data_IF_072410668862
#
_entry.id   IF_072410668862
#
_cell.length_a   1.000
_cell.length_b   1.000
_cell.length_c   1.000
_cell.angle_alpha   90.00
_cell.angle_beta   90.00
_cell.angle_gamma   90.00
#
_symmetry.space_group_name_H-M   'P 1'
#
loop_
_entity.id
_entity.type
_entity.pdbx_description
1 polymer ?
#
# COMPACT_ATOMS: atom_id res chain seq x y z
N UNK A 1 13.72 -5.87 -19.03
CA UNK A 1 12.32 -6.36 -18.53
C UNK A 1 11.82 -6.77 -17.35
N UNK A 2 12.87 -7.41 -16.91
CA UNK A 2 12.47 -8.15 -14.96
C UNK A 2 11.95 -6.63 -13.95
N UNK A 3 13.41 -5.61 -14.20
CA UNK A 3 12.89 -4.54 -13.00
C UNK A 3 11.47 -3.81 -14.07
N UNK A 4 10.89 -3.65 -14.72
CA UNK A 4 9.73 -3.48 -15.46
C UNK A 4 8.44 -3.92 -14.98
N UNK A 5 8.60 -5.48 -15.07
CA UNK A 5 7.18 -6.51 -14.43
C UNK A 5 7.70 -6.55 -12.69
N UNK A 6 8.70 -6.33 -12.27
CA UNK A 6 8.55 -6.33 -10.52
C UNK A 6 7.97 -4.68 -10.29
N UNK A 7 8.38 -3.40 -11.17
CA UNK A 7 7.69 -2.57 -10.22
C UNK A 7 6.31 -2.81 -11.21
N UNK A 8 5.73 -2.61 -12.24
CA UNK A 8 4.20 -3.39 -12.35
C UNK A 8 3.41 -3.77 -11.57
N UNK A 9 3.85 -4.96 -10.67
CA UNK A 9 3.52 -5.78 -9.90
C UNK A 9 3.82 -4.46 -8.86
N UNK A 10 4.71 -3.96 -8.41
CA UNK A 10 4.07 -2.94 -7.39
C UNK A 10 3.32 -1.78 -7.60
N UNK A 11 3.60 -1.43 -8.63
CA UNK A 11 2.07 -0.19 -9.28
C UNK A 11 0.59 -0.51 -8.96
N UNK A 12 0.45 -1.88 -9.64
CA UNK A 12 -0.80 -2.62 -9.54
C UNK A 12 -0.85 -2.74 -8.15
N UNK A 13 -0.24 -3.02 -7.19
CA UNK A 13 -0.94 -2.98 -5.81
C UNK A 13 -0.91 -1.97 -4.84
N UNK A 14 -0.02 -1.23 -5.06
CA UNK A 14 -0.02 0.42 -4.79
C UNK A 14 -1.60 1.16 -5.16
N UNK A 15 -1.59 1.17 -6.30
CA UNK A 15 -2.88 1.38 -6.78
C UNK A 15 -4.34 1.33 -5.84
N UNK A 16 -4.49 -0.37 -6.20
CA UNK A 16 -5.46 -0.48 -4.87
C UNK A 16 -5.50 0.12 -3.86
N UNK A 17 -4.41 0.15 -3.12
CA UNK A 17 -4.44 0.38 -1.98
C UNK A 17 -4.60 2.17 -1.87
N UNK A 18 -3.72 2.92 -2.86
CA UNK A 18 -3.79 4.27 -2.74
C UNK A 18 -5.16 4.63 -3.21
N UNK A 19 -5.92 4.57 -3.93
CA UNK A 19 -7.35 4.64 -4.70
C UNK A 19 -8.47 4.79 -3.22
N UNK A 20 -8.05 3.60 -2.25
CA UNK A 20 -9.23 4.10 -1.14
C UNK A 20 -8.77 5.17 0.05
N UNK A 21 -7.92 5.30 -0.25
CA UNK A 21 -7.16 7.12 0.75
C UNK A 21 -8.21 8.14 1.31
N UNK A 22 -8.31 8.74 -0.24
CA UNK A 22 -9.43 9.74 -0.53
C UNK A 22 -10.86 9.07 0.26
N UNK A 23 -11.09 8.04 0.12
CA UNK A 23 -12.57 8.07 0.31
C UNK A 23 -13.02 7.05 1.47
N UNK A 24 -12.13 6.31 2.05
CA UNK A 24 -11.89 5.20 2.94
C UNK A 24 -12.86 5.79 4.54
N UNK A 25 -12.22 7.32 5.09
CA UNK A 25 -12.85 7.65 5.93
C UNK A 25 -14.20 7.86 5.92
N UNK A 26 -14.67 8.50 4.95
CA UNK A 26 -16.41 9.20 4.85
C UNK A 26 -16.88 7.48 4.49
N UNK A 27 -16.72 6.50 3.68
CA UNK A 27 -17.02 5.39 3.66
C UNK A 27 -17.33 4.53 4.83
N UNK A 28 -16.22 4.84 5.53
CA UNK A 28 -16.06 3.82 7.22
C UNK A 28 -17.27 4.70 8.05
N UNK A 29 -17.49 5.92 7.80
CA UNK A 29 -18.72 6.42 8.87
C UNK A 29 -20.02 6.37 8.62
N UNK A 30 -20.15 5.47 7.43
CA UNK A 30 -21.29 5.14 7.28
C UNK A 30 -21.86 3.64 7.54
N UNK A 31 -20.80 2.91 8.26
CA UNK A 31 -21.07 1.32 8.49
C UNK A 31 -20.95 1.02 10.16
N UNK A 32 -21.72 -0.16 10.02
CA UNK A 32 -22.63 -0.18 11.31
C UNK A 32 -21.36 -0.40 12.43
N UNK A 33 -21.91 0.50 13.48
CA UNK A 33 -20.59 0.53 14.81
C UNK A 33 -19.83 1.57 14.76
N UNK A 34 -19.90 2.64 13.98
CA UNK A 34 -18.74 3.33 13.50
C UNK A 34 -18.41 4.29 14.37
N UNK A 35 -17.52 4.74 14.98
CA UNK A 35 -17.03 5.77 15.89
C UNK A 35 -15.90 6.25 15.75
N UNK A 36 -15.59 7.34 15.61
CA UNK A 36 -14.00 8.26 15.13
C UNK A 36 -13.18 7.41 15.30
N UNK A 37 -12.83 7.04 16.41
CA UNK A 37 -11.43 6.50 16.55
C UNK A 37 -11.19 4.64 15.71
N UNK A 38 -12.99 4.29 15.66
CA UNK A 38 -13.10 3.26 14.82
C UNK A 38 -12.23 3.52 13.46
N UNK A 39 -13.24 4.63 12.67
CA UNK A 39 -12.83 5.07 11.74
C UNK A 39 -11.21 5.65 11.23
N UNK A 40 -10.51 6.40 12.10
CA UNK A 40 -9.19 6.33 12.29
C UNK A 40 -8.05 4.76 12.28
N UNK A 41 -8.90 3.75 13.16
CA UNK A 41 -8.37 2.89 12.88
C UNK A 41 -8.65 1.96 12.19
N UNK A 42 -9.63 1.83 11.23
CA UNK A 42 -9.93 1.27 9.91
C UNK A 42 -8.68 1.82 8.63
N UNK A 43 -8.63 3.55 8.77
CA UNK A 43 -7.76 3.75 7.88
C UNK A 43 -6.25 3.06 8.07
N UNK A 44 -5.84 3.59 9.51
CA UNK A 44 -4.25 3.08 10.47
C UNK A 44 -3.98 1.72 9.75
N UNK A 45 -5.31 0.61 10.23
CA UNK A 45 -4.93 -0.79 10.23
C UNK A 45 -3.82 -1.30 9.38
N UNK A 46 -4.05 -0.76 8.67
CA UNK A 46 -3.39 -1.57 7.10
C UNK A 46 -1.66 -1.00 7.81
N UNK A 47 -1.17 0.20 8.00
CA UNK A 47 0.15 0.48 8.29
C UNK A 47 0.77 -0.20 9.46
N UNK A 48 0.00 -0.28 10.20
CA UNK A 48 -0.14 -1.07 11.82
C UNK A 48 0.77 -2.24 11.58
N UNK A 49 -0.21 -3.07 10.79
CA UNK A 49 0.63 -4.70 10.29
C UNK A 49 1.54 -4.70 8.96
N UNK A 50 1.36 -3.59 8.33
CA UNK A 50 2.84 -3.74 7.19
C UNK A 50 3.80 -3.04 8.06
N UNK A 51 3.65 -1.98 9.07
CA UNK A 51 5.28 -1.66 9.85
C UNK A 51 5.53 -3.05 10.44
N UNK A 52 4.79 -3.60 11.49
CA UNK A 52 4.99 -4.71 11.86
C UNK A 52 5.74 -5.76 11.07
N UNK A 53 5.42 -6.14 9.88
CA UNK A 53 5.49 -7.44 9.56
C UNK A 53 6.53 -6.80 8.16
N UNK A 54 6.63 -6.25 8.03
CA UNK A 54 7.76 -5.65 6.72
C UNK A 54 8.84 -6.11 7.22
N UNK A 55 9.37 -5.88 8.00
CA UNK A 55 10.76 -6.58 7.89
C UNK A 55 11.11 -8.14 8.79
N UNK A 56 9.74 -8.61 9.28
CA UNK A 56 10.08 -10.32 9.65
C UNK A 56 10.34 -11.28 8.04
N UNK A 57 9.20 -10.63 7.33
CA UNK A 57 9.04 -11.49 5.91
C UNK A 57 9.85 -11.06 5.49
N UNK A 58 10.71 -10.10 5.27
CA UNK A 58 11.54 -9.19 4.40
C UNK A 58 12.95 -10.14 4.65
N UNK A 59 13.28 -10.64 5.69
CA UNK A 59 13.88 -11.11 6.25
C UNK A 59 13.67 -12.80 6.47
N UNK A 60 12.56 -13.66 6.51
CA UNK A 60 11.41 -14.55 5.55
C UNK A 60 12.16 -14.73 4.38
N UNK A 61 11.77 -13.68 3.12
CA UNK A 61 12.17 -14.12 2.15
C UNK A 61 13.74 -14.24 1.76
N UNK A 62 15.05 -13.73 2.46
CA UNK A 62 15.58 -13.77 2.37
C UNK A 62 16.16 -15.80 2.77
N UNK A 63 15.66 -16.64 3.36
CA UNK A 63 15.68 -17.87 3.78
C UNK A 63 15.01 -18.50 2.68
N UNK A 64 13.45 -18.46 2.28
CA UNK A 64 12.13 -19.30 1.60
C UNK A 64 12.08 -18.79 0.16
N UNK A 65 12.86 -17.47 -0.18
CA UNK A 65 13.04 -16.66 -1.69
C UNK A 65 11.89 -16.26 -1.55
N UNK A 66 12.20 -14.74 -2.31
CA UNK A 66 11.74 -14.00 -2.84
C UNK A 66 10.32 -14.16 -3.57
N UNK A 67 9.91 -14.27 -4.37
CA UNK A 67 8.18 -15.06 -4.99
C UNK A 67 7.71 -15.64 -4.33
N UNK A 68 8.07 -16.69 -3.32
CA UNK A 68 6.99 -17.38 -2.41
C UNK A 68 6.22 -16.55 -1.46
N UNK A 69 7.60 -15.42 -1.23
CA UNK A 69 6.95 -14.43 -0.17
C UNK A 69 5.87 -13.34 -0.37
N UNK A 70 6.29 -13.24 -1.70
CA UNK A 70 5.68 -11.81 -2.54
C UNK A 70 4.08 -12.74 -3.06
N UNK A 71 4.18 -14.01 -3.46
CA UNK A 71 2.60 -14.67 -3.71
C UNK A 71 2.01 -14.85 -2.51
N UNK A 72 2.44 -15.28 -0.92
CA UNK A 72 1.96 -15.39 0.17
C UNK A 72 1.13 -13.99 0.65
N UNK A 73 2.41 -13.18 0.31
CA UNK A 73 1.85 -11.56 0.52
C UNK A 73 0.52 -11.06 -0.09
N UNK A 74 0.74 -11.48 -1.60
CA UNK A 74 -0.15 -11.17 -2.51
C UNK A 74 -1.56 -11.83 -1.98
N UNK A 75 -1.60 -12.94 -1.76
CA UNK A 75 -3.08 -14.08 -1.92
C UNK A 75 -3.41 -13.52 -0.13
N UNK A 76 -2.64 -12.86 0.97
CA UNK A 76 -3.04 -12.51 2.10
C UNK A 76 -3.94 -10.96 2.10
N UNK A 77 -3.53 -10.13 1.55
CA UNK A 77 -3.47 -8.74 0.57
C UNK A 77 -4.92 -9.16 -0.38
N UNK A 78 -4.99 -9.59 -0.99
CA UNK A 78 -6.58 -10.17 -2.08
C UNK A 78 -7.16 -11.21 -1.17
N UNK A 79 -7.20 -11.46 0.07
CA UNK A 79 -8.29 -12.49 1.11
C UNK A 79 -8.78 -10.53 1.68
N UNK A 80 -8.36 -10.16 2.74
CA UNK A 80 -7.90 -9.10 2.98
C UNK A 80 -8.69 -8.16 2.61
N UNK A 81 -8.37 -7.73 1.22
CA UNK A 81 -9.58 -7.06 -0.11
C UNK A 81 -10.67 -7.48 0.03
N UNK A 82 -11.22 -8.90 -0.48
CA UNK A 82 -12.42 -9.70 -0.17
C UNK A 82 -13.59 -9.12 1.23
N UNK A 83 -12.41 -9.61 2.41
CA UNK A 83 -13.13 -9.21 3.87
C UNK A 83 -13.35 -7.94 4.03
N UNK A 84 -12.78 -6.72 3.30
CA UNK A 84 -13.25 -5.68 3.32
C UNK A 84 -14.99 -5.27 2.63
N UNK A 85 -14.46 -6.05 1.15
CA UNK A 85 -15.51 -6.06 0.60
C UNK A 85 -16.67 -6.17 0.40
N UNK A 86 -16.99 -7.56 1.45
CA UNK A 86 -18.35 -8.06 1.52
C UNK A 86 -18.82 -7.83 2.74
N UNK A 87 -17.75 -7.09 3.72
CA UNK A 87 -18.40 -6.26 5.43
C UNK A 87 -19.24 -5.10 5.45
N UNK A 88 -20.00 -5.31 5.78
CA UNK A 88 -20.69 -4.20 6.39
C UNK A 88 -20.92 -3.15 7.61
N UNK A 89 -19.60 -3.74 8.21
CA UNK A 89 -19.44 -3.49 9.54
C UNK A 89 -17.85 -2.93 9.66
N UNK A 90 -18.03 -1.92 10.63
CA UNK A 90 -16.51 -1.19 10.66
C UNK A 90 -15.33 -2.08 11.32
N UNK A 91 -16.17 -3.44 11.93
CA UNK A 91 -14.82 -4.62 12.27
C UNK A 91 -14.16 -5.12 11.46
N UNK A 92 -15.44 -5.40 10.47
CA UNK A 92 -14.86 -6.44 9.77
C UNK A 92 -13.95 -5.53 7.96
N UNK A 93 -14.21 -4.48 8.04
CA UNK A 93 -13.21 -3.42 7.36
C UNK A 93 -12.11 -3.62 8.00
N UNK A 94 -12.12 -3.11 9.51
CA UNK A 94 -10.66 -3.26 9.92
C UNK A 94 -9.73 -4.40 10.02
N UNK A 95 -10.92 -5.38 9.83
CA UNK A 95 -9.85 -6.77 10.02
C UNK A 95 -9.28 -7.24 8.66
N UNK A 96 -9.96 -7.00 6.97
CA UNK A 96 -9.87 -6.61 6.14
C UNK A 96 -8.15 -6.00 6.12
N UNK A 97 -8.50 -4.63 6.44
CA UNK A 97 -7.44 -3.81 6.78
C UNK A 97 -6.15 -4.17 7.50
N UNK A 98 -6.25 -4.64 8.38
CA UNK A 98 -5.32 -5.43 8.84
C UNK A 98 -4.51 -6.63 8.29
N UNK A 99 -5.47 -7.20 7.31
CA UNK A 99 -5.13 -8.69 6.44
C UNK A 99 -4.22 -7.80 5.64
N UNK A 100 -4.75 -6.74 4.87
CA UNK A 100 -4.31 -6.21 3.76
C UNK A 100 -2.73 -5.72 4.24
N UNK A 101 -2.53 -5.14 5.16
CA UNK A 101 -0.92 -4.63 5.55
C UNK A 101 0.03 -5.89 6.01
N UNK A 102 -0.60 -6.63 6.86
CA UNK A 102 -0.11 -8.60 6.70
C UNK A 102 0.60 -8.86 5.45
N UNK A 103 -0.21 -8.51 4.77
CA UNK A 103 0.66 -8.89 2.72
C UNK A 103 1.76 -8.12 2.75
N UNK A 104 2.60 -8.06 3.59
CA UNK A 104 3.62 -6.81 3.19
C UNK A 104 4.44 -7.73 2.56
N UNK A 105 4.56 -7.02 0.90
CA UNK A 105 5.77 -7.20 0.27
C UNK A 105 6.55 -6.08 -0.26
N UNK A 106 6.66 -5.11 0.16
CA UNK A 106 7.09 -3.93 -0.28
C UNK A 106 8.68 -4.14 -0.24
N UNK A 107 8.84 -4.30 1.08
CA UNK A 107 10.42 -4.92 1.48
C UNK A 107 10.93 -5.93 0.45
N UNK A 108 10.00 -6.90 -0.13
CA UNK A 108 10.88 -8.61 -0.55
C UNK A 108 10.86 -7.86 -2.03
N UNK A 109 9.80 -6.82 -2.28
CA UNK A 109 10.10 -6.43 -3.95
C UNK A 109 11.43 -5.33 -4.16
N UNK A 110 11.09 -4.61 -3.62
CA UNK A 110 13.06 -3.73 -3.17
C UNK A 110 14.19 -4.70 -3.44
N UNK A 111 14.00 -5.94 -2.52
CA UNK A 111 15.14 -6.81 -2.59
C UNK A 111 15.42 -7.58 -3.57
N UNK A 112 14.15 -7.65 -4.30
CA UNK A 112 13.99 -8.55 -5.68
C UNK A 112 14.65 -7.69 -6.94
N UNK A 113 14.66 -6.62 -6.63
CA UNK A 113 14.75 -5.57 -7.46
C UNK A 113 16.28 -5.48 -7.57
N UNK A 114 16.60 -5.58 -6.10
CA UNK A 114 18.18 -5.46 -6.09
C UNK A 114 19.42 -6.69 -6.28
N UNK A 115 18.33 -8.21 -6.10
CA UNK A 115 19.07 -9.16 -6.18
C UNK A 115 18.49 -9.75 -7.78
N UNK A 116 18.01 -9.04 -8.83
CA UNK A 116 17.76 -9.05 -10.40
C UNK A 116 18.65 -7.89 -11.18
N UNK A 117 19.48 -6.96 -10.46
CA UNK A 117 20.42 -5.87 -10.95
C UNK A 117 21.87 -5.66 -10.37
N UNK A 118 22.49 -5.48 -11.17
CA UNK A 118 24.31 -4.73 -11.08
C UNK A 118 23.80 -3.65 -10.59
N UNK A 119 25.10 -3.83 -9.59
CA UNK A 119 25.29 -2.56 -9.12
C UNK A 119 25.22 -0.96 -9.36
N UNK A 120 26.01 -1.06 -10.87
CA UNK A 120 25.93 -0.06 -11.80
C UNK A 120 24.42 0.85 -12.26
N UNK A 121 23.68 -0.47 -12.18
CA UNK A 121 21.95 -0.01 -12.77
C UNK A 121 20.99 -0.01 -11.46
N UNK A 122 21.61 -0.54 -10.34
CA UNK A 122 20.47 -0.63 -9.12
C UNK A 122 19.82 0.94 -8.76
N UNK A 123 20.60 1.79 -8.61
CA UNK A 123 20.04 3.24 -8.64
C UNK A 123 19.15 3.61 -9.13
N UNK A 124 19.22 3.49 -10.34
CA UNK A 124 18.35 3.59 -11.43
C UNK A 124 16.87 2.73 -11.39
N UNK A 125 17.22 1.22 -11.20
CA UNK A 125 16.45 0.81 -11.29
C UNK A 125 15.27 0.85 -10.16
N UNK A 126 16.08 1.55 -8.93
CA UNK A 126 14.98 2.00 -7.51
C UNK A 126 14.52 3.21 -8.09
N UNK A 127 15.42 4.12 -9.01
CA UNK A 127 14.35 5.27 -9.44
C UNK A 127 13.48 4.93 -10.28
N UNK A 128 13.07 4.21 -11.27
CA UNK A 128 12.28 3.48 -11.74
C UNK A 128 10.91 2.91 -11.39
N UNK A 129 11.06 2.25 -9.90
CA UNK A 129 9.76 1.69 -9.10
C UNK A 129 9.39 3.02 -8.46
N UNK A 130 10.37 3.53 -8.07
CA UNK A 130 9.38 4.74 -7.25
C UNK A 130 8.91 5.87 -7.56
N UNK A 131 9.25 5.97 -9.02
CA UNK A 131 8.47 6.60 -9.94
C UNK A 131 7.28 5.66 -10.39
N UNK A 132 7.00 4.79 -10.78
CA UNK A 132 6.11 3.49 -10.63
C UNK A 132 5.08 3.99 -9.46
N UNK A 133 5.61 3.90 -8.22
CA UNK A 133 4.72 4.10 -6.54
C UNK A 133 4.21 5.40 -6.93
N UNK A 134 4.72 6.42 -7.58
CA UNK A 134 4.40 7.68 -7.54
C UNK A 134 3.45 7.98 -8.26
N UNK A 135 3.31 7.23 -9.79
CA UNK A 135 2.81 7.43 -10.32
C UNK A 135 1.25 6.69 -10.39
N UNK A 136 1.26 5.85 -9.71
CA UNK A 136 0.27 5.22 -8.81
C UNK A 136 -0.35 5.88 -7.97
N UNK A 137 0.20 6.46 -7.06
CA UNK A 137 -0.42 7.40 -5.82
C UNK A 137 -1.20 8.67 -7.27
N UNK A 138 -0.84 9.18 -7.79
CA UNK A 138 -1.31 10.06 -8.40
C UNK A 138 -2.38 9.63 -9.34
N UNK A 139 -2.55 8.58 -10.07
CA UNK A 139 -3.73 8.17 -10.63
C UNK A 139 -4.60 7.52 -9.89
N UNK A 140 -4.18 6.97 -8.75
CA UNK A 140 -5.55 6.36 -7.52
C UNK A 140 -6.13 7.65 -6.33
N UNK A 141 -5.44 8.87 -6.60
CA UNK A 141 -6.26 10.48 -5.58
C UNK A 141 -7.07 10.70 -7.01
N UNK A 142 -7.17 10.06 -8.40
CA UNK A 142 -8.12 10.78 -9.55
C UNK A 142 -8.99 9.62 -9.42
N UNK A 143 -8.66 7.89 -9.37
CA UNK A 143 -9.45 6.99 -9.93
C UNK A 143 -10.39 6.72 -8.20
N UNK A 144 -9.89 7.10 -7.21
CA UNK A 144 -10.76 6.28 -6.34
C UNK A 144 -11.84 6.90 -6.02
N UNK A 145 -11.69 8.54 -5.56
CA UNK A 145 -13.47 9.02 -5.60
C UNK A 145 -14.36 8.94 -6.70
N UNK A 146 -13.73 8.66 -8.39
CA UNK A 146 -15.11 8.40 -9.44
C UNK A 146 -15.28 7.25 -9.20
N UNK A 147 -14.60 6.14 -8.99
CA UNK A 147 -14.83 5.03 -8.63
C UNK A 147 -15.83 4.55 -7.99
N UNK A 148 -15.42 5.45 -6.68
CA UNK A 148 -16.40 5.08 -5.10
C UNK A 148 -17.46 5.73 -5.25
N UNK A 149 -17.77 7.01 -6.30
CA UNK A 149 -19.05 8.00 -6.49
C UNK A 149 -20.11 6.82 -7.53
N UNK A 150 -19.03 6.37 -8.08
CA UNK A 150 -20.14 5.01 -9.78
C UNK A 150 -20.33 4.14 -9.12
N UNK A 151 -19.81 3.75 -8.19
CA UNK A 151 -19.66 2.18 -7.80
C UNK A 151 -19.75 1.53 -6.20
N UNK A 152 -19.37 2.90 -5.90
CA UNK A 152 -19.08 2.48 -3.70
C UNK A 152 -17.75 1.95 -3.84
N UNK A 153 -17.34 1.79 -2.71
CA UNK A 153 -16.10 1.77 -1.86
C UNK A 153 -15.94 0.59 -1.81
N UNK A 154 -16.78 -0.32 -2.01
CA UNK A 154 -16.21 -1.82 -2.06
C UNK A 154 -16.21 -2.29 -3.56
N UNK A 155 -16.51 -1.36 -4.29
CA UNK A 155 -15.31 -1.87 -5.83
C UNK A 155 -14.32 -1.96 -5.62
N UNK A 156 -13.54 -0.90 -4.96
CA UNK A 156 -12.71 -0.15 -4.76
C UNK A 156 -11.63 -1.76 -4.43
N UNK A 157 -12.29 -2.53 -3.24
CA UNK A 157 -11.61 -3.28 -2.60
C UNK A 157 -11.44 -4.81 -3.54
N UNK A 158 -12.94 -4.75 -4.34
CA UNK A 158 -13.12 -5.86 -5.36
C UNK A 158 -12.04 -5.83 -6.31
N UNK A 159 -11.82 -4.32 -6.76
CA UNK A 159 -10.69 -3.87 -8.04
C UNK A 159 -9.20 -4.40 -7.62
N UNK A 160 -9.05 -4.05 -6.24
CA UNK A 160 -7.79 -4.09 -5.41
C UNK A 160 -7.79 -5.63 -5.26
N UNK A 161 -8.25 -6.85 -4.86
CA UNK A 161 -8.63 -8.14 -4.94
C UNK A 161 -8.41 -8.58 -6.67
N UNK A 162 -9.01 -8.11 -7.69
CA UNK A 162 -8.60 -8.84 -9.13
C UNK A 162 -6.87 -8.01 -9.40
N UNK A 163 -6.64 -7.14 -8.99
CA UNK A 163 -5.36 -6.23 -9.14
C UNK A 163 -4.24 -7.26 -8.61
N UNK A 164 -4.37 -7.60 -7.00
CA UNK A 164 -3.34 -8.52 -6.68
C UNK A 164 -3.50 -9.77 -7.18
N UNK A 165 -4.57 -10.64 -7.65
CA UNK A 165 -4.06 -11.85 -8.00
C UNK A 165 -4.05 -11.52 -10.05
N UNK A 166 -3.93 -10.80 -10.21
CA UNK A 166 -3.06 -10.67 -12.10
C UNK A 166 -1.81 -9.63 -11.17
N UNK A 167 -1.19 -9.39 -10.37
CA UNK A 167 0.04 -9.05 -10.02
C UNK A 167 0.53 -10.91 -9.60
N UNK A 168 -0.30 -11.30 -9.14
CA UNK A 168 0.75 -12.65 -9.01
C UNK A 168 0.61 -13.56 -9.82
N UNK A 169 -0.29 -13.76 -10.74
CA UNK A 169 -0.03 -14.38 -12.45
C UNK A 169 1.24 -13.55 -13.22
N UNK A 170 1.37 -12.23 -12.84
CA UNK A 170 2.67 -11.41 -13.09
C UNK A 170 3.90 -11.84 -12.84
N UNK A 171 3.84 -12.62 -11.62
CA UNK A 171 4.97 -12.98 -11.43
C UNK A 171 5.77 -14.15 -12.23
N UNK A 172 4.92 -15.18 -12.73
CA UNK A 172 4.86 -15.83 -13.81
C UNK A 172 5.89 -15.66 -14.75
N UNK A 173 5.82 -14.28 -15.14
CA UNK A 173 6.51 -13.80 -16.64
C UNK A 173 7.97 -12.77 -16.36
N UNK A 174 8.48 -13.58 -14.68
CA UNK A 174 9.80 -13.02 -14.50
C UNK A 174 10.62 -14.28 -14.75
N UNK A 175 11.88 -14.14 -15.41
CA UNK A 175 12.85 -15.26 -15.40
C UNK A 175 13.39 -15.66 -14.47
N UNK A 176 13.65 -16.97 -14.20
CA UNK A 176 14.60 -17.32 -12.84
C UNK A 176 15.54 -16.33 -12.60
N UNK A 177 15.31 -15.52 -11.70
CA UNK A 177 16.14 -14.44 -10.69
C UNK A 177 17.03 -15.51 -9.54
N UNK A 178 18.26 -15.24 -9.73
CA UNK A 178 19.66 -16.40 -8.76
C UNK A 178 19.12 -15.75 -7.31
N UNK A 179 18.77 -16.57 -6.63
CA UNK A 179 18.60 -16.48 -5.08
C UNK A 179 19.59 -16.59 -4.58
N UNK A 180 20.32 -15.52 -4.39
CA UNK A 180 21.52 -15.45 -3.32
C UNK A 180 20.40 -15.64 -2.17
N UNK A 181 20.61 -16.84 -1.46
CA UNK A 181 20.30 -17.28 -0.25
C UNK A 181 21.33 -16.57 0.54
N UNK A 182 21.34 -15.45 1.64
CA UNK A 182 22.42 -14.90 2.33
C UNK A 182 21.11 -15.75 3.62
N UNK A 183 22.62 -15.88 4.82
CA UNK A 183 22.44 -16.29 5.86
C UNK A 183 21.49 -14.88 6.67
N UNK A 184 20.16 -15.00 6.87
CA UNK A 184 19.65 -14.29 7.41
C UNK A 184 19.84 -13.93 9.11
N UNK A 185 20.98 -12.93 9.08
CA UNK A 185 21.09 -12.62 10.75
C UNK A 185 20.03 -11.46 11.29
N UNK A 186 18.98 -11.81 12.02
CA UNK A 186 17.91 -11.33 12.74
C UNK A 186 19.12 -10.00 13.82
N UNK A 187 20.32 -10.13 13.32
CA UNK A 187 20.68 -8.81 14.52
C UNK A 187 20.04 -7.62 13.53
N UNK A 188 19.11 -7.00 14.67
CA UNK A 188 18.38 -5.72 14.48
C UNK A 188 19.05 -4.69 15.04
N UNK A 189 20.20 -4.99 15.65
CA UNK A 189 21.12 -3.61 16.45
C UNK A 189 21.82 -2.38 15.75
N UNK A 190 21.95 -2.92 14.44
CA UNK A 190 22.63 -1.78 13.25
C UNK A 190 21.65 -0.94 12.77
N UNK A 191 20.12 -1.43 13.01
CA UNK A 191 18.88 -0.88 12.42
C UNK A 191 18.35 0.12 13.48
N UNK A 192 18.97 -0.19 14.93
CA UNK A 192 18.91 0.70 16.00
C UNK A 192 19.74 1.69 16.55
N UNK A 193 20.82 2.82 15.50
CA UNK A 193 21.26 3.37 15.65
C UNK A 193 20.74 4.79 15.58
N UNK A 194 21.34 6.00 16.33
CA UNK A 194 20.19 6.73 16.48
C UNK A 194 20.34 7.77 15.00
N UNK A 195 21.18 7.61 14.21
CA UNK A 195 21.04 8.53 13.17
C UNK A 195 20.16 7.71 11.96
N UNK A 196 20.19 6.59 12.23
CA UNK A 196 18.65 6.03 11.30
C UNK A 196 17.15 6.40 12.25
N UNK A 197 17.25 6.11 13.72
CA UNK A 197 15.51 6.28 13.99
C UNK A 197 15.75 8.05 14.36
N UNK A 198 16.43 8.60 13.78
CA UNK A 198 15.99 9.98 13.46
C UNK A 198 15.01 10.27 11.90
N UNK A 199 16.12 9.29 10.98
CA UNK A 199 15.09 9.59 10.22
C UNK A 199 13.96 8.35 10.11
N UNK A 200 14.17 7.62 10.46
CA UNK A 200 12.63 7.25 10.89
C UNK A 200 11.73 7.70 11.38
N UNK A 201 11.75 8.04 12.81
CA UNK A 201 11.25 9.02 12.99
C UNK A 201 10.36 10.37 12.59
N UNK A 202 11.37 11.00 11.27
CA UNK A 202 10.49 12.16 10.43
C UNK A 202 9.89 11.72 9.37
N UNK A 203 10.38 10.37 8.65
CA UNK A 203 9.35 9.42 8.09
C UNK A 203 8.36 9.35 8.55
N UNK A 204 8.68 8.53 9.70
CA UNK A 204 7.49 8.37 10.58
C UNK A 204 5.65 9.39 10.50
N UNK A 205 6.48 10.87 11.37
CA UNK A 205 6.37 11.87 11.19
C UNK A 205 5.16 12.41 10.22
N UNK A 206 6.01 12.57 9.22
CA UNK A 206 5.73 12.57 7.85
C UNK A 206 4.34 11.81 7.26
N UNK A 207 4.65 10.66 7.26
CA UNK A 207 3.37 9.80 7.12
C UNK A 207 1.96 9.60 7.82
N UNK A 208 2.18 10.01 9.37
CA UNK A 208 1.11 10.47 10.38
C UNK A 208 0.68 10.99 9.90
N UNK A 209 1.18 12.55 9.81
CA UNK A 209 0.32 14.38 9.11
C UNK A 209 0.01 13.70 7.86
N UNK A 210 0.52 13.21 6.80
CA UNK A 210 -0.12 12.63 5.42
C UNK A 210 -1.97 11.60 6.05
N UNK A 211 -1.21 10.92 6.81
CA UNK A 211 -2.56 9.96 6.91
C UNK A 211 -3.94 10.75 7.89
N UNK A 212 -2.94 11.18 8.59
CA UNK A 212 -4.37 12.32 9.35
C UNK A 212 -5.09 13.27 8.19
N UNK A 213 -4.53 13.69 7.45
CA UNK A 213 -4.70 14.51 6.77
C UNK A 213 -5.77 14.17 5.41
N UNK A 214 -6.06 12.66 4.99
CA UNK A 214 -6.66 11.70 4.23
C UNK A 214 -8.10 11.37 5.26
N UNK A 215 -7.65 11.17 6.49
CA UNK A 215 -8.99 11.42 7.45
C UNK A 215 -9.77 12.60 7.60
N UNK A 216 -8.94 13.82 7.47
CA UNK A 216 -9.69 14.88 8.12
C UNK A 216 -10.38 15.40 6.51
N UNK A 217 -9.50 15.52 5.79
CA UNK A 217 -9.67 16.47 4.52
C UNK A 217 -11.12 15.94 3.64
N UNK A 218 -11.06 14.95 3.49
CA UNK A 218 -12.42 14.55 2.93
C UNK A 218 -13.36 14.72 3.49
N UNK A 219 -13.70 15.12 4.93
CA UNK A 219 -15.15 15.56 5.56
C UNK A 219 -14.88 16.71 5.29
N UNK A 220 -13.84 17.73 5.41
CA UNK A 220 -13.82 19.17 5.33
C UNK A 220 -14.05 19.72 3.62
N UNK A 221 -13.88 18.76 2.98
CA UNK A 221 -14.04 19.03 1.54
C UNK A 221 -15.69 19.21 1.67
N UNK A 222 -16.33 17.72 2.09
CA UNK A 222 -17.62 17.65 1.56
C UNK A 222 -18.53 18.75 2.59
N UNK A 223 -18.08 18.62 3.49
CA UNK A 223 -19.33 19.71 4.69
C UNK A 223 -18.88 20.99 4.83
N UNK A 224 -17.92 21.40 4.94
CA UNK A 224 -17.47 22.80 4.55
C UNK A 224 -17.16 23.70 3.14
N UNK A 225 -17.14 23.19 2.44
CA UNK A 225 -16.58 23.06 0.67
C UNK A 225 -18.09 23.14 0.31
N UNK A 226 -18.55 22.23 0.55
CA UNK A 226 -19.89 21.40 -0.14
C UNK A 226 -19.40 20.57 -1.34
N UNK A 227 -18.47 20.13 -1.18
CA UNK A 227 -17.73 19.41 -2.34
C UNK A 227 -18.24 18.44 -2.81
N UNK A 228 -19.00 17.81 -3.68
CA UNK A 228 -19.16 16.09 -4.21
C UNK A 228 -17.75 15.13 -3.81
N UNK A 229 -17.61 14.27 -4.01
CA UNK A 229 -17.05 13.52 -4.01
C UNK A 229 -16.47 13.34 -5.22
N UNK A 230 -17.26 13.63 -6.15
CA UNK A 230 -16.91 13.57 -8.24
C UNK A 230 -16.07 14.16 -8.08
N UNK A 231 -15.57 15.45 -7.68
CA UNK A 231 -15.03 16.97 -7.73
C UNK A 231 -14.06 16.92 -6.57
N UNK A 232 -13.27 16.14 -5.42
CA UNK A 232 -12.66 16.24 -4.73
C UNK A 232 -11.25 15.57 -5.07
N UNK A 233 -11.44 15.06 -6.20
CA UNK A 233 -9.80 14.83 -6.93
C UNK A 233 -9.78 15.80 -7.00
N UNK A 234 -9.91 16.71 -8.19
CA UNK A 234 -9.19 18.06 -8.31
C UNK A 234 -8.57 19.07 -6.83
N UNK A 235 -9.04 19.00 -5.98
CA UNK A 235 -7.92 19.29 -4.70
C UNK A 235 -6.48 18.61 -4.57
N UNK A 236 -7.01 17.28 -5.00
CA UNK A 236 -6.22 16.45 -4.58
C UNK A 236 -4.73 16.65 -5.41
N UNK A 237 -5.08 16.52 -6.68
CA UNK A 237 -4.05 16.78 -8.01
C UNK A 237 -3.61 18.27 -8.19
N UNK A 238 -4.49 19.10 -7.30
CA UNK A 238 -4.54 20.48 -7.17
C UNK A 238 -2.95 21.11 -6.06
N UNK A 239 -3.42 20.26 -4.96
CA UNK A 239 -2.01 19.95 -3.92
C UNK A 239 -0.69 19.14 -4.79
N UNK A 240 -0.61 18.38 -5.28
CA UNK A 240 0.24 17.34 -6.13
C UNK A 240 1.00 18.29 -6.77
N UNK A 241 0.16 18.98 -7.61
CA UNK A 241 1.23 19.90 -8.25
C UNK A 241 1.85 20.96 -8.03
N UNK A 242 1.50 21.06 -7.13
CA UNK A 242 2.50 22.92 -6.11
C UNK A 242 3.37 22.13 -5.42
N UNK A 243 3.26 20.60 -4.77
CA UNK A 243 4.18 20.56 -4.00
C UNK A 243 5.33 19.81 -4.72
#
# INVERSE_FOLDING_TARGET
RTVGVIALIAVIRMFGLFALLPVLALYARDLDNATPLLIGLAVGAYGLTQAALQVPLGALSDRVGRIPIILGGLAVFALGCVVAAVSDSIYGVIAGRLLQGAGAISATLTALIADATREEVRTRSMAVYGIGIGLSFFLAMIAGPLLAAKFGVQAIFWAAAVLAVLAALMLRLLPEVPQIKKAASWNLLPALRPELLRIDFYVFLLHAIMTASFVALPFLLLHDLDMPLTQQWKMYIGALLVS
#
